data_IF_958206646477
#
_entry.id   IF_958206646477
#
_cell.length_a   1.000
_cell.length_b   1.000
_cell.length_c   1.000
_cell.angle_alpha   90.00
_cell.angle_beta   90.00
_cell.angle_gamma   90.00
#
_symmetry.space_group_name_H-M   'P 1'
#
loop_
_entity.id
_entity.type
_entity.pdbx_description
1 polymer ?
#
# COMPACT_ATOMS: atom_id res chain seq x y z
N UNK A 1 7.22 25.34 -33.64
CA UNK A 1 8.42 25.56 -33.37
C UNK A 1 8.39 25.92 -32.34
N UNK A 2 8.95 24.58 -30.75
CA UNK A 2 8.71 24.51 -29.78
C UNK A 2 9.52 26.28 -29.27
N UNK A 3 8.56 26.63 -28.52
CA UNK A 3 9.44 28.37 -27.85
C UNK A 3 10.84 27.89 -27.11
N UNK A 4 11.63 28.53 -27.67
CA UNK A 4 12.94 28.32 -27.13
C UNK A 4 13.29 29.01 -25.90
N UNK A 5 12.46 30.23 -25.94
CA UNK A 5 12.26 31.09 -24.79
C UNK A 5 12.08 30.79 -23.54
N UNK A 6 10.99 29.81 -23.32
CA UNK A 6 10.53 29.73 -21.80
C UNK A 6 12.37 29.27 -20.74
N UNK A 7 12.38 30.47 -20.22
CA UNK A 7 13.58 30.85 -19.10
C UNK A 7 13.19 29.85 -18.08
N UNK A 8 14.41 29.37 -17.81
CA UNK A 8 14.18 28.08 -16.62
C UNK A 8 13.24 28.69 -15.24
N UNK A 9 12.96 28.25 -14.46
CA UNK A 9 11.89 28.71 -13.32
C UNK A 9 12.85 29.76 -12.58
N UNK A 10 12.56 31.02 -12.31
CA UNK A 10 13.26 32.01 -11.50
C UNK A 10 14.19 32.71 -12.62
N UNK A 11 14.51 32.72 -13.88
CA UNK A 11 15.17 33.47 -14.91
C UNK A 11 14.24 34.44 -15.69
N UNK A 12 13.82 35.77 -15.26
CA UNK A 12 13.24 36.50 -16.21
C UNK A 12 13.84 36.75 -17.96
N UNK A 13 13.00 35.77 -18.96
CA UNK A 13 13.38 36.26 -20.05
C UNK A 13 13.74 38.02 -20.29
N UNK A 14 14.77 38.61 -21.50
CA UNK A 14 14.47 39.59 -21.62
C UNK A 14 13.12 40.37 -22.39
N UNK A 15 12.15 39.53 -22.65
CA UNK A 15 10.97 39.73 -23.15
C UNK A 15 9.68 39.86 -22.23
N UNK A 16 10.06 39.86 -21.21
CA UNK A 16 9.19 39.93 -19.94
C UNK A 16 8.42 40.98 -19.04
N UNK A 17 10.23 41.63 -19.38
CA UNK A 17 9.81 43.42 -19.26
C UNK A 17 9.71 44.35 -20.45
N UNK A 18 9.20 44.08 -21.40
CA UNK A 18 8.85 44.82 -22.46
C UNK A 18 7.30 44.93 -22.31
N UNK A 19 6.37 44.42 -21.68
CA UNK A 19 5.01 44.82 -22.18
C UNK A 19 4.10 44.51 -20.17
N UNK A 20 3.50 44.91 -20.20
CA UNK A 20 3.02 44.98 -18.61
C UNK A 20 2.42 43.14 -18.48
N UNK A 21 2.01 42.75 -19.86
CA UNK A 21 1.81 41.24 -19.68
C UNK A 21 3.02 40.27 -19.59
N UNK A 22 3.87 40.18 -19.97
CA UNK A 22 5.39 39.44 -19.62
C UNK A 22 5.65 39.86 -18.25
N UNK A 23 5.27 40.12 -17.23
CA UNK A 23 5.48 40.93 -16.10
C UNK A 23 4.27 40.09 -15.25
N UNK A 24 3.62 40.31 -15.52
CA UNK A 24 1.89 39.54 -14.98
C UNK A 24 2.42 37.87 -15.43
N UNK A 25 2.81 37.69 -16.55
CA UNK A 25 2.79 35.98 -17.00
C UNK A 25 4.23 35.56 -15.85
N UNK A 26 5.11 36.26 -15.98
CA UNK A 26 6.22 35.96 -15.43
C UNK A 26 6.02 35.52 -13.30
N UNK A 27 5.35 36.45 -12.81
CA UNK A 27 4.99 36.32 -11.39
C UNK A 27 3.76 35.67 -11.39
N UNK A 28 2.86 34.84 -12.48
CA UNK A 28 1.97 34.09 -12.35
C UNK A 28 2.90 32.70 -12.56
N UNK A 29 3.84 32.80 -12.69
CA UNK A 29 4.76 31.27 -13.52
C UNK A 29 5.30 31.35 -11.38
N UNK A 30 6.29 32.12 -10.96
CA UNK A 30 6.41 32.50 -9.71
C UNK A 30 5.93 31.72 -8.56
N UNK A 31 4.57 32.31 -8.83
CA UNK A 31 3.27 31.55 -7.78
C UNK A 31 3.52 30.20 -8.43
N UNK A 32 2.62 29.81 -9.15
CA UNK A 32 3.11 28.04 -9.49
C UNK A 32 3.92 27.38 -9.50
N UNK A 33 5.16 27.98 -9.49
CA UNK A 33 6.57 27.03 -9.10
C UNK A 33 6.51 26.83 -7.87
N UNK A 34 5.70 27.67 -6.80
CA UNK A 34 5.56 27.31 -5.21
C UNK A 34 4.58 26.12 -4.63
N UNK A 35 3.82 25.52 -5.38
CA UNK A 35 2.52 25.28 -5.54
C UNK A 35 2.90 23.90 -5.84
N UNK A 36 3.01 23.01 -4.50
CA UNK A 36 3.28 21.85 -4.83
C UNK A 36 2.14 20.60 -4.42
N UNK A 37 2.31 20.28 -5.58
CA UNK A 37 0.46 19.08 -5.57
C UNK A 37 0.80 18.03 -5.65
N UNK A 38 1.33 17.24 -6.28
CA UNK A 38 2.14 15.55 -5.99
C UNK A 38 3.19 15.74 -6.95
N UNK A 39 4.14 14.90 -6.32
CA UNK A 39 5.74 13.93 -6.87
C UNK A 39 5.80 12.80 -6.52
N UNK A 40 6.62 12.04 -7.24
CA UNK A 40 6.96 10.95 -7.11
C UNK A 40 8.62 11.04 -6.26
N UNK A 41 7.95 10.19 -5.17
CA UNK A 41 9.56 10.16 -4.27
C UNK A 41 9.41 8.45 -3.77
N UNK A 42 10.72 8.62 -3.55
CA UNK A 42 11.08 7.01 -2.80
C UNK A 42 11.03 6.86 -1.05
N UNK A 43 11.18 5.79 -1.15
CA UNK A 43 11.09 5.58 0.58
C UNK A 43 12.38 5.61 0.96
N UNK A 44 12.80 6.64 2.10
CA UNK A 44 14.15 6.00 2.51
C UNK A 44 14.40 5.63 4.38
N UNK A 45 13.00 6.09 4.65
CA UNK A 45 12.53 5.70 5.95
C UNK A 45 11.09 5.16 6.34
N UNK A 46 11.04 3.97 6.82
CA UNK A 46 9.66 3.66 7.67
C UNK A 46 9.97 3.64 9.00
N UNK A 47 8.80 4.02 10.07
CA UNK A 47 9.09 4.13 11.53
C UNK A 47 7.92 3.20 12.01
N UNK A 48 6.84 2.34 10.99
CA UNK A 48 6.08 1.88 11.71
C UNK A 48 6.53 0.03 10.96
N UNK A 49 6.91 -1.16 11.57
CA UNK A 49 7.30 -2.37 11.10
C UNK A 49 6.08 -3.53 10.83
N UNK A 50 5.03 -2.84 10.45
CA UNK A 50 4.08 -3.84 9.65
C UNK A 50 3.20 -4.61 10.69
N UNK A 51 3.28 -3.96 11.77
CA UNK A 51 1.98 -5.15 13.05
C UNK A 51 1.15 -4.75 12.73
N UNK A 52 -0.36 -5.40 13.23
CA UNK A 52 -1.52 -4.60 14.06
C UNK A 52 -1.55 -3.41 14.39
N UNK A 53 -0.55 -2.56 14.17
CA UNK A 53 -0.92 -0.93 14.48
C UNK A 53 -1.23 -0.28 13.95
N UNK A 54 -1.39 1.25 14.40
CA UNK A 54 -1.95 2.43 13.65
C UNK A 54 -1.13 2.65 12.22
N UNK A 55 -1.67 3.20 11.18
CA UNK A 55 -0.41 4.05 10.65
C UNK A 55 0.62 4.54 11.13
N UNK A 56 1.46 3.85 10.18
CA UNK A 56 2.88 4.84 11.11
C UNK A 56 3.14 6.33 9.99
N UNK A 57 4.81 6.42 9.91
CA UNK A 57 5.29 7.56 9.08
C UNK A 57 6.38 7.28 8.27
N UNK A 58 6.48 7.64 7.29
CA UNK A 58 7.80 7.47 6.32
C UNK A 58 8.43 8.96 5.95
N UNK A 59 9.57 8.45 5.66
CA UNK A 59 10.94 9.83 5.27
C UNK A 59 10.72 9.70 3.51
N UNK A 60 10.37 10.67 2.74
CA UNK A 60 10.63 10.20 1.61
C UNK A 60 11.56 11.34 1.03
N UNK A 61 12.61 10.78 -0.40
CA UNK A 61 12.93 11.42 -1.30
C UNK A 61 12.38 11.92 -2.36
N UNK A 62 11.91 12.49 -2.38
CA UNK A 62 11.46 14.15 -4.12
C UNK A 62 12.54 12.85 -5.44
N UNK A 63 11.84 12.42 -6.32
CA UNK A 63 12.93 12.12 -7.11
C UNK A 63 12.74 12.76 -8.68
N UNK A 64 12.00 14.07 -8.54
CA UNK A 64 11.98 14.93 -9.39
C UNK A 64 13.08 16.10 -8.99
N UNK A 65 14.70 16.14 -10.16
CA UNK A 65 15.25 16.95 -8.96
C UNK A 65 14.00 18.92 -9.34
N UNK A 66 15.39 19.94 -8.37
CA UNK A 66 15.05 21.00 -9.52
C UNK A 66 16.39 21.23 -10.45
N UNK A 67 16.23 22.53 -10.89
CA UNK A 67 16.97 22.81 -12.08
C UNK A 67 17.29 24.17 -11.39
N UNK A 68 18.84 24.29 -11.54
CA UNK A 68 19.46 26.10 -11.43
C UNK A 68 18.71 26.67 -12.69
N UNK A 69 19.84 28.23 -12.50
CA UNK A 69 19.47 28.80 -13.67
C UNK A 69 20.65 28.00 -15.40
N UNK A 70 21.44 27.44 -14.81
CA UNK A 70 22.35 26.64 -15.80
C UNK A 70 21.72 25.73 -16.26
N UNK A 71 20.41 25.55 -15.68
CA UNK A 71 20.06 23.64 -16.13
C UNK A 71 20.66 22.39 -15.59
N UNK A 72 21.65 22.63 -14.39
CA UNK A 72 22.33 21.90 -13.35
C UNK A 72 21.18 21.37 -12.54
N UNK A 73 21.11 19.61 -12.32
CA UNK A 73 20.14 19.29 -11.16
C UNK A 73 20.46 19.52 -9.87
N UNK A 74 19.42 20.21 -8.63
CA UNK A 74 19.50 19.73 -7.77
C UNK A 74 18.74 19.24 -6.88
N UNK A 75 19.02 17.77 -6.38
CA UNK A 75 18.17 17.18 -5.72
C UNK A 75 17.47 17.98 -4.57
N UNK A 76 15.96 17.36 -3.94
CA UNK A 76 15.53 18.31 -3.30
C UNK A 76 15.86 17.21 -1.81
N UNK A 77 15.65 18.06 -0.58
CA UNK A 77 15.85 17.46 0.84
C UNK A 77 15.04 16.39 1.22
N UNK A 78 15.13 15.70 1.82
CA UNK A 78 14.58 14.54 2.21
C UNK A 78 13.03 15.31 2.99
N UNK A 79 11.68 14.32 3.27
CA UNK A 79 10.88 14.94 3.43
C UNK A 79 10.60 14.02 4.41
N UNK A 80 10.27 14.60 6.20
CA UNK A 80 10.57 13.46 7.12
C UNK A 80 8.73 13.80 7.66
N UNK A 81 8.68 12.53 7.72
CA UNK A 81 7.11 12.11 9.24
C UNK A 81 5.89 11.92 8.21
N UNK A 82 6.17 11.61 6.87
CA UNK A 82 5.14 11.82 5.98
C UNK A 82 4.02 10.43 6.56
N UNK A 83 2.53 10.68 6.50
CA UNK A 83 1.77 10.13 6.61
C UNK A 83 1.67 8.89 5.79
N UNK A 84 1.00 8.06 5.56
CA UNK A 84 0.73 7.10 4.53
C UNK A 84 -0.65 6.60 4.74
N UNK A 85 -1.22 6.33 3.71
CA UNK A 85 -2.79 5.66 3.44
C UNK A 85 -3.16 4.45 3.48
N UNK A 86 -3.42 3.95 4.50
CA UNK A 86 -3.88 2.27 4.60
C UNK A 86 -5.53 2.25 3.90
N UNK A 87 -5.43 1.47 3.48
CA UNK A 87 -7.37 0.87 2.95
C UNK A 87 -8.18 0.24 4.06
N UNK A 88 -8.65 1.21 4.73
CA UNK A 88 -9.44 1.26 6.15
C UNK A 88 -10.59 1.78 6.09
N UNK A 89 -11.76 0.98 6.92
CA UNK A 89 -12.83 1.75 7.16
C UNK A 89 -13.42 1.57 8.76
N UNK A 90 -13.45 2.01 9.72
CA UNK A 90 -14.40 1.15 10.59
C UNK A 90 -13.23 0.50 11.08
N UNK A 91 -13.50 -0.62 11.78
CA UNK A 91 -12.61 -1.78 12.14
C UNK A 91 -11.88 -2.52 11.44
N UNK A 92 -12.07 -2.50 9.99
CA UNK A 92 -11.50 -3.44 8.73
C UNK A 92 -10.54 -2.76 7.96
N UNK A 93 -9.87 -3.44 7.54
CA UNK A 93 -8.44 -3.05 6.61
C UNK A 93 -7.42 -3.86 6.05
N UNK A 94 -7.04 -3.20 5.08
CA UNK A 94 -5.67 -4.19 4.05
C UNK A 94 -4.79 -3.60 4.40
N UNK A 95 -3.85 -4.32 5.07
CA UNK A 95 -2.67 -3.22 5.33
C UNK A 95 -1.27 -3.92 4.18
N UNK A 96 -1.17 -2.81 3.47
CA UNK A 96 0.08 -2.85 2.88
C UNK A 96 1.14 -1.99 2.98
N UNK A 97 1.61 -1.80 3.85
CA UNK A 97 2.49 -0.82 4.31
C UNK A 97 3.98 -0.21 3.79
N UNK A 98 4.45 0.74 3.31
CA UNK A 98 5.09 1.13 2.14
C UNK A 98 6.67 0.59 3.09
N UNK A 99 7.48 0.07 2.10
CA UNK A 99 8.79 -0.20 2.51
C UNK A 99 10.27 0.21 1.80
N UNK A 100 11.23 0.56 2.59
CA UNK A 100 12.04 1.26 2.36
C UNK A 100 12.94 0.69 0.47
N UNK A 101 12.77 1.05 -0.18
CA UNK A 101 13.26 1.76 -1.58
C UNK A 101 11.89 1.80 -2.48
N UNK A 102 10.75 1.66 -2.05
CA UNK A 102 9.42 2.11 -3.03
C UNK A 102 9.68 3.43 -3.09
N UNK A 103 8.99 3.10 -4.62
CA UNK A 103 8.51 4.68 -5.35
C UNK A 103 7.24 4.49 -5.33
N UNK A 104 6.92 5.75 -4.87
CA UNK A 104 4.99 6.20 -4.97
C UNK A 104 5.16 7.68 -5.10
N UNK A 105 3.39 8.23 -5.19
CA UNK A 105 2.87 9.65 -5.34
C UNK A 105 2.80 10.33 -3.72
N UNK A 106 3.34 11.00 -3.93
CA UNK A 106 2.80 11.59 -2.50
C UNK A 106 2.52 13.05 -2.66
N UNK A 107 0.92 13.58 -2.11
CA UNK A 107 -0.09 14.17 -2.46
C UNK A 107 0.88 15.74 -1.20
N UNK A 108 0.07 16.68 -1.69
CA UNK A 108 0.62 17.94 -0.56
C UNK A 108 -0.94 18.75 -0.31
N UNK A 109 -1.27 18.81 1.23
CA UNK A 109 -2.08 19.21 1.29
C UNK A 109 -2.43 20.62 0.92
N UNK A 110 -3.71 21.47 1.00
CA UNK A 110 -3.78 23.22 0.86
C UNK A 110 -3.39 23.49 1.65
N UNK A 111 -3.20 23.40 2.96
CA UNK A 111 -3.13 24.24 4.04
C UNK A 111 -2.20 23.03 5.50
N UNK A 112 -1.38 23.72 6.32
CA UNK A 112 -1.05 22.44 7.31
C UNK A 112 -2.04 21.85 8.19
N UNK A 113 -1.89 20.70 7.78
CA UNK A 113 -2.35 19.56 8.62
C UNK A 113 -1.70 18.83 10.05
N UNK A 114 -0.64 19.44 10.30
CA UNK A 114 0.30 19.21 11.73
C UNK A 114 -1.13 19.02 12.64
N UNK A 115 -1.31 19.90 12.72
CA UNK A 115 -2.67 20.10 13.83
C UNK A 115 -3.79 18.76 13.35
N UNK A 116 -3.82 18.73 12.70
CA UNK A 116 -5.14 17.80 12.58
C UNK A 116 -4.29 15.93 12.70
N UNK A 117 -2.92 15.54 12.11
CA UNK A 117 -2.66 14.74 12.88
C UNK A 117 -2.23 14.34 14.29
N UNK A 118 -1.60 15.80 14.57
CA UNK A 118 -1.43 15.54 16.29
C UNK A 118 -2.97 15.02 16.87
N UNK A 119 -4.06 15.93 16.82
CA UNK A 119 -5.40 16.05 17.27
C UNK A 119 -6.49 14.62 17.20
N UNK A 120 -5.80 14.21 15.78
CA UNK A 120 -7.22 13.33 15.00
C UNK A 120 -8.69 13.48 14.70
N UNK A 121 -8.62 14.65 14.43
CA UNK A 121 -9.81 15.88 14.50
C UNK A 121 -9.61 17.06 13.86
N UNK A 122 -10.78 17.81 13.98
CA UNK A 122 -10.81 18.93 13.54
C UNK A 122 -9.77 19.92 14.22
N UNK A 123 -8.51 20.22 13.62
CA UNK A 123 -7.72 21.46 14.23
C UNK A 123 -7.95 22.94 13.36
N UNK A 124 -7.24 23.90 13.90
CA UNK A 124 -6.65 24.90 12.68
C UNK A 124 -5.28 24.43 12.27
N UNK A 125 -5.22 25.23 11.25
CA UNK A 125 -3.80 24.76 10.80
C UNK A 125 -2.42 25.54 11.62
N UNK A 126 -1.41 25.55 11.90
CA UNK A 126 -0.59 25.68 13.04
C UNK A 126 0.37 26.95 12.56
N UNK A 127 0.21 26.96 10.97
CA UNK A 127 1.09 27.98 10.42
C UNK A 127 0.11 28.54 9.40
N UNK A 128 0.55 29.37 8.49
CA UNK A 128 -0.07 29.76 6.93
C UNK A 128 0.35 29.08 5.82
N UNK A 129 1.33 28.11 5.67
CA UNK A 129 1.68 27.83 4.57
C UNK A 129 0.95 27.13 4.06
N UNK A 130 0.75 27.03 2.54
CA UNK A 130 0.13 26.44 1.47
C UNK A 130 1.10 25.90 0.59
N UNK A 131 0.50 24.21 0.18
CA UNK A 131 1.00 23.59 -0.40
C UNK A 131 2.05 23.26 -0.73
N UNK A 132 2.87 23.26 0.62
CA UNK A 132 4.15 22.96 1.26
C UNK A 132 4.69 21.51 1.07
N UNK A 133 6.10 21.09 1.24
CA UNK A 133 6.38 19.88 0.71
C UNK A 133 6.09 19.06 2.35
N UNK A 134 5.72 20.20 3.39
CA UNK A 134 5.82 19.59 4.78
C UNK A 134 4.57 19.42 5.16
N UNK A 135 3.78 19.73 3.94
CA UNK A 135 2.03 18.96 3.96
C UNK A 135 2.12 17.48 3.36
N UNK A 136 3.27 16.72 3.35
CA UNK A 136 3.21 15.42 2.75
C UNK A 136 2.06 14.34 2.87
N UNK A 137 1.51 13.61 2.10
CA UNK A 137 0.87 12.49 2.74
C UNK A 137 1.12 11.56 1.34
N UNK A 138 1.60 10.79 1.90
CA UNK A 138 1.87 9.51 1.08
C UNK A 138 0.22 8.48 0.19
N UNK A 139 0.25 8.64 -1.22
CA UNK A 139 -0.45 7.98 -1.80
C UNK A 139 -0.81 6.38 -1.95
N UNK A 140 0.64 5.96 -2.49
CA UNK A 140 0.39 4.72 -3.10
C UNK A 140 1.70 4.64 -3.28
N UNK A 141 2.74 2.85 -4.07
CA UNK A 141 3.21 2.63 -4.92
C UNK A 141 2.96 2.66 -5.75
N UNK A 142 4.30 3.02 -7.25
CA UNK A 142 4.36 2.76 -8.28
C UNK A 142 5.23 2.47 -8.98
N UNK A 143 5.67 1.89 -10.00
CA UNK A 143 6.93 1.54 -10.45
C UNK A 143 7.73 1.08 -10.18
N UNK A 144 7.10 -0.17 -8.83
CA UNK A 144 7.70 -0.95 -7.86
C UNK A 144 7.73 -2.36 -8.92
N UNK A 145 8.61 -3.28 -8.36
CA UNK A 145 9.30 -4.57 -9.05
C UNK A 145 8.02 -5.12 -8.70
N UNK A 146 8.18 -6.84 -9.51
CA UNK A 146 7.14 -7.60 -9.23
C UNK A 146 7.13 -8.21 -8.19
N UNK A 147 5.84 -8.32 -7.36
CA UNK A 147 5.26 -8.89 -6.27
C UNK A 147 5.56 -10.15 -5.81
N UNK A 148 6.05 -10.79 -4.91
CA UNK A 148 6.15 -12.17 -4.50
C UNK A 148 5.33 -12.83 -3.44
N UNK A 149 4.33 -11.84 -3.51
CA UNK A 149 3.46 -12.32 -2.75
C UNK A 149 1.82 -11.60 -2.85
N UNK A 150 1.40 -12.03 -2.92
CA UNK A 150 -0.28 -10.99 -3.53
C UNK A 150 -1.27 -11.78 -3.82
N UNK A 151 -2.41 -10.86 -3.80
CA UNK A 151 -4.25 -11.60 -4.15
C UNK A 151 -4.00 -10.79 -5.60
N UNK A 152 -4.38 -12.08 -6.84
CA UNK A 152 -4.41 -11.31 -7.76
C UNK A 152 -5.77 -11.94 -8.43
N UNK A 153 -6.38 -10.71 -8.99
CA UNK A 153 -7.17 -11.34 -9.65
C UNK A 153 -7.51 -11.42 -11.24
N UNK A 154 -8.41 -12.23 -12.03
CA UNK A 154 -7.83 -12.24 -13.26
C UNK A 154 -8.69 -12.74 -14.18
N UNK A 155 -8.85 -13.46 -15.32
CA UNK A 155 -10.13 -13.83 -16.09
C UNK A 155 -10.02 -15.72 -15.24
N UNK A 156 -8.65 -16.23 -15.37
CA UNK A 156 -9.31 -17.71 -14.50
C UNK A 156 -9.78 -17.64 -13.30
N UNK A 157 -9.54 -16.37 -12.43
CA UNK A 157 -9.88 -16.75 -10.92
C UNK A 157 -9.39 -15.60 -9.88
N UNK A 158 -9.21 -15.91 -8.98
CA UNK A 158 -8.64 -15.11 -7.92
C UNK A 158 -7.48 -16.19 -7.16
N UNK A 159 -6.37 -15.56 -7.06
CA UNK A 159 -4.99 -16.20 -6.78
C UNK A 159 -4.88 -15.54 -5.43
N UNK A 160 -4.71 -16.03 -4.19
CA UNK A 160 -3.85 -16.47 -2.98
C UNK A 160 -2.37 -16.42 -3.06
N UNK A 161 -1.17 -16.07 -3.29
CA UNK A 161 0.05 -16.91 -3.31
C UNK A 161 0.91 -15.54 -2.16
N UNK A 162 1.78 -16.74 -0.96
CA UNK A 162 2.83 -16.32 -0.48
C UNK A 162 3.73 -17.71 -0.10
N UNK A 163 5.27 -17.25 -0.24
CA UNK A 163 6.07 -17.32 -0.76
C UNK A 163 6.59 -18.38 1.03
N UNK A 164 5.86 -17.83 2.13
CA UNK A 164 6.23 -18.67 3.46
C UNK A 164 5.23 -19.54 3.62
N UNK A 165 3.57 -18.60 4.13
CA UNK A 165 2.81 -18.77 4.71
C UNK A 165 1.30 -17.69 4.22
N UNK A 166 -0.19 -18.70 4.12
CA UNK A 166 -1.47 -17.83 3.79
C UNK A 166 -1.97 -18.64 4.97
N UNK A 167 -2.39 -17.64 5.94
CA UNK A 167 -2.75 -18.30 7.84
C UNK A 167 -4.32 -17.24 7.54
N UNK A 168 -5.14 -18.12 7.22
CA UNK A 168 -6.63 -18.18 7.84
C UNK A 168 -7.54 -18.25 9.32
N UNK A 169 -7.75 -16.89 9.56
CA UNK A 169 -8.12 -17.40 11.24
C UNK A 169 -9.51 -16.48 11.30
N UNK A 170 -10.58 -17.24 11.58
CA UNK A 170 -12.04 -17.08 11.76
C UNK A 170 -12.47 -18.36 12.96
N UNK A 171 -13.71 -17.98 13.95
CA UNK A 171 -14.46 -18.94 14.33
C UNK A 171 -15.58 -19.99 13.31
N UNK A 172 -14.85 -19.83 12.03
CA UNK A 172 -16.04 -20.43 10.82
C UNK A 172 -15.27 -20.20 10.13
N UNK A 173 -15.35 -21.19 8.89
CA UNK A 173 -14.40 -21.36 7.74
C UNK A 173 -15.41 -22.07 6.78
N UNK A 174 -16.22 -21.55 6.23
CA UNK A 174 -17.44 -22.42 5.04
C UNK A 174 -16.03 -22.31 3.17
N UNK A 175 -15.99 -23.35 3.04
CA UNK A 175 -15.32 -23.67 1.61
C UNK A 175 -16.76 -24.46 0.62
N UNK A 176 -17.40 -23.63 -0.12
CA UNK A 176 -17.74 -24.25 -0.54
C UNK A 176 -17.89 -24.21 -2.10
N UNK A 177 -17.91 -25.37 -2.77
CA UNK A 177 -17.50 -25.51 -4.22
C UNK A 177 -18.27 -26.49 -5.42
N UNK A 178 -19.11 -25.90 -6.31
CA UNK A 178 -19.94 -26.77 -6.49
C UNK A 178 -19.09 -28.01 -7.27
N UNK A 179 -17.85 -28.01 -7.26
CA UNK A 179 -17.59 -29.01 -7.88
C UNK A 179 -16.21 -29.94 -7.48
N UNK A 180 -15.20 -29.27 -6.74
CA UNK A 180 -13.91 -29.80 -5.77
C UNK A 180 -13.19 -28.57 -5.07
N UNK A 181 -12.83 -29.14 -3.73
CA UNK A 181 -11.95 -28.61 -3.09
C UNK A 181 -10.58 -29.83 -3.33
N UNK A 182 -9.99 -29.14 -3.55
CA UNK A 182 -8.49 -29.87 -3.13
C UNK A 182 -7.65 -29.35 -2.61
N UNK A 183 -7.21 -30.25 -1.48
CA UNK A 183 -5.54 -29.97 -1.04
C UNK A 183 -4.54 -30.85 -1.60
N UNK A 184 -3.55 -29.98 -2.28
CA UNK A 184 -2.52 -30.53 -2.92
C UNK A 184 -0.96 -30.11 -1.75
N UNK A 185 -1.04 -31.52 -0.71
CA UNK A 185 -0.66 -31.27 0.41
C UNK A 185 0.60 -32.57 1.00
N UNK A 186 1.75 -32.66 1.19
CA UNK A 186 2.17 -33.96 2.18
C UNK A 186 1.79 -34.40 3.18
N UNK A 187 1.08 -33.33 3.90
CA UNK A 187 0.29 -33.60 4.90
C UNK A 187 -0.89 -32.77 5.65
N UNK A 188 -1.87 -33.11 5.65
CA UNK A 188 -3.50 -32.66 6.48
C UNK A 188 -3.30 -32.78 7.10
N UNK A 189 -3.16 -31.75 8.46
CA UNK A 189 -3.85 -31.29 9.75
C UNK A 189 -4.85 -31.39 10.47
N UNK A 190 -5.95 -32.19 11.16
CA UNK A 190 -6.36 -31.32 12.06
C UNK A 190 -6.45 -31.68 13.21
N UNK A 191 -6.71 -30.99 14.29
CA UNK A 191 -6.78 -30.94 15.54
C UNK A 191 -7.74 -31.98 16.12
N UNK A 192 -9.27 -31.56 15.17
CA UNK A 192 -10.30 -32.44 15.68
C UNK A 192 -11.07 -33.30 15.04
N UNK A 193 -12.23 -33.38 14.81
CA UNK A 193 -12.73 -34.61 14.15
C UNK A 193 -12.78 -34.21 12.66
N UNK A 194 -12.83 -35.13 11.44
CA UNK A 194 -13.48 -34.78 10.29
C UNK A 194 -13.93 -35.62 10.15
N UNK A 195 -15.46 -35.07 9.71
CA UNK A 195 -16.45 -35.58 8.87
C UNK A 195 -16.71 -35.17 7.42
N UNK A 196 -17.24 -36.60 7.18
CA UNK A 196 -17.35 -36.83 5.75
C UNK A 196 -18.34 -36.85 5.65
N UNK A 197 -19.98 -36.15 4.97
CA UNK A 197 -21.03 -36.40 4.46
C UNK A 197 -21.41 -37.59 4.06
N UNK A 198 -20.75 -38.20 3.19
CA UNK A 198 -21.15 -39.59 2.65
C UNK A 198 -20.42 -40.96 3.05
N UNK A 199 -19.59 -40.56 4.36
CA UNK A 199 -19.09 -41.34 4.93
C UNK A 199 -20.19 -42.42 5.18
N UNK A 200 -19.95 -43.57 5.62
CA UNK A 200 -20.55 -44.83 6.33
C UNK A 200 -19.77 -44.44 7.65
N UNK A 201 -20.81 -44.94 8.83
CA UNK A 201 -20.24 -44.89 10.22
C UNK A 201 -20.74 -46.51 10.41
N UNK A 202 -19.99 -47.34 11.31
CA UNK A 202 -20.06 -48.71 11.90
C UNK A 202 -18.78 -49.01 11.64
N UNK A 203 -18.73 -50.27 12.19
CA UNK A 203 -17.77 -51.58 13.00
C UNK A 203 -17.66 -52.95 12.05
N UNK A 204 -16.42 -52.97 11.81
CA UNK A 204 -16.00 -53.82 10.71
C UNK A 204 -14.70 -54.84 11.60
N UNK A 205 -15.38 -56.03 11.78
CA UNK A 205 -14.27 -56.96 12.35
C UNK A 205 -13.63 -57.60 11.45
N UNK A 206 -12.20 -57.60 11.79
CA UNK A 206 -11.47 -57.68 11.08
C UNK A 206 -10.62 -59.51 11.35
N UNK A 207 -10.46 -60.00 11.02
CA UNK A 207 -10.89 -61.69 11.17
C UNK A 207 -9.40 -62.19 12.39
N UNK A 208 -8.93 -60.98 12.87
CA UNK A 208 -7.81 -61.55 13.71
C UNK A 208 -8.35 -60.80 15.33
N UNK A 209 -10.36 -61.15 15.38
CA UNK A 209 -10.01 -60.23 16.64
C UNK A 209 -10.23 -58.88 17.10
N UNK A 210 -9.81 -58.35 16.21
CA UNK A 210 -9.55 -56.60 16.19
C UNK A 210 -11.02 -56.20 15.52
N UNK A 211 -11.27 -54.77 16.06
CA UNK A 211 -12.37 -54.31 15.40
C UNK A 211 -12.02 -52.83 14.75
N UNK A 212 -12.48 -52.78 13.15
CA UNK A 212 -12.00 -51.04 13.11
C UNK A 212 -13.70 -50.70 13.05
N UNK A 213 -13.44 -49.14 13.91
CA UNK A 213 -14.61 -48.23 13.85
C UNK A 213 -14.72 -47.31 12.86
N UNK A 214 -15.29 -47.25 11.83
CA UNK A 214 -15.49 -46.08 10.95
C UNK A 214 -17.02 -45.31 11.50
N UNK A 215 -16.28 -43.61 11.79
CA UNK A 215 -17.71 -42.73 11.65
C UNK A 215 -17.41 -41.70 10.06
N UNK A 216 -18.36 -41.27 9.78
CA UNK A 216 -18.49 -40.92 8.48
C UNK A 216 -17.01 -40.96 7.51
N UNK A 217 -16.91 -41.99 7.43
CA UNK A 217 -15.91 -42.55 6.40
C UNK A 217 -14.29 -42.81 6.83
N UNK A 218 -14.13 -42.30 8.18
CA UNK A 218 -12.54 -42.40 8.28
C UNK A 218 -12.76 -43.22 9.58
N UNK A 219 -11.44 -44.20 10.04
CA UNK A 219 -11.60 -45.08 10.70
C UNK A 219 -11.02 -44.16 12.64
N UNK A 220 -11.94 -44.38 12.61
CA UNK A 220 -11.48 -43.48 14.60
C UNK A 220 -10.83 -44.46 15.43
N UNK A 221 -10.92 -46.02 15.04
CA UNK A 221 -10.62 -46.90 16.24
C UNK A 221 -9.84 -48.13 16.14
N UNK A 222 -9.36 -48.65 16.69
CA UNK A 222 -8.62 -50.28 15.88
C UNK A 222 -8.56 -50.55 17.76
N UNK A 223 -9.52 -51.61 17.78
CA UNK A 223 -9.37 -52.50 18.97
C UNK A 223 -8.82 -53.73 18.72
#
# INVERSE_FOLDING_TARGET
>A
MADENLGYPGVQSPGYGSDGWGAVAFIARQIMNRICTTTLCKVVKVTNAGELSEAGFIDVQPLVNQVDSTGKPIPHGVIYNVPYIRLQGGANAIIIDPAVGDIGYVGFASHDISGVIAARGQANPASFRRYDLSDAVWIGGILNGVPTQYVRFSADGIEVKSPTLVKVTAPEIHLDAAALVSADTPLLRTTGNVQVGNGASGTVPTGTGNVLTFQDGICTNIY
#
